data_IF_449847286557
#
_entry.id   IF_449847286557
#
_cell.length_a   1.000
_cell.length_b   1.000
_cell.length_c   1.000
_cell.angle_alpha   90.00
_cell.angle_beta   90.00
_cell.angle_gamma   90.00
#
_symmetry.space_group_name_H-M   'P 1'
#
loop_
_entity.id
_entity.type
_entity.pdbx_description
1 polymer ?
#
# COMPACT_ATOMS: atom_id res chain seq x y z
N UNK A 1 34.25 21.09 23.89
CA UNK A 1 33.23 21.61 24.36
C UNK A 1 32.28 22.45 23.37
N UNK A 2 31.50 22.61 22.22
CA UNK A 2 30.60 21.76 22.67
C UNK A 2 29.62 20.71 20.61
N UNK A 3 28.95 19.74 21.25
CA UNK A 3 28.28 19.70 20.36
C UNK A 3 26.88 20.42 19.82
N UNK A 4 26.61 20.30 18.43
CA UNK A 4 24.65 20.33 18.03
C UNK A 4 25.30 19.65 16.41
N UNK A 5 25.09 18.74 16.00
CA UNK A 5 23.26 18.47 15.53
C UNK A 5 22.65 18.96 14.35
N UNK A 6 22.48 17.40 13.21
CA UNK A 6 21.69 17.57 12.36
C UNK A 6 21.35 18.41 11.28
N UNK A 7 21.84 18.00 9.91
CA UNK A 7 20.30 17.54 9.12
C UNK A 7 20.79 17.17 7.35
N UNK A 8 20.47 16.25 7.09
CA UNK A 8 19.76 15.74 6.18
C UNK A 8 20.36 15.99 4.85
N UNK A 9 21.22 15.30 3.83
CA UNK A 9 20.82 15.14 2.75
C UNK A 9 20.70 13.98 1.84
N UNK A 10 19.64 13.42 1.29
CA UNK A 10 19.26 12.51 0.35
C UNK A 10 20.38 11.98 -0.92
N UNK A 11 20.07 10.98 -1.50
CA UNK A 11 19.72 10.69 -2.78
C UNK A 11 20.63 9.68 -3.47
N UNK A 12 20.08 8.61 -3.68
CA UNK A 12 20.82 7.20 -4.60
C UNK A 12 21.49 6.98 -5.10
N UNK A 13 21.26 5.88 -5.12
CA UNK A 13 22.41 4.99 -6.95
C UNK A 13 20.83 4.12 -6.99
N UNK A 14 20.41 4.58 -8.00
CA UNK A 14 20.59 4.37 -9.58
C UNK A 14 20.00 2.55 -9.68
N UNK A 15 19.46 2.32 -10.38
CA UNK A 15 19.07 1.67 -11.72
C UNK A 15 18.51 2.03 -13.02
N UNK A 16 19.11 2.08 -14.03
CA UNK A 16 18.67 2.44 -15.46
C UNK A 16 18.23 1.82 -15.75
N UNK A 17 17.36 2.36 -16.75
CA UNK A 17 16.40 1.82 -17.66
C UNK A 17 16.16 3.17 -18.94
N UNK A 18 17.03 2.97 -20.00
CA UNK A 18 16.73 4.07 -21.06
C UNK A 18 16.07 3.83 -22.40
N UNK A 19 16.24 4.52 -23.37
CA UNK A 19 14.78 5.11 -23.58
C UNK A 19 14.19 4.35 -24.69
N UNK A 20 12.55 4.52 -24.65
CA UNK A 20 11.78 4.98 -25.78
C UNK A 20 10.64 5.93 -25.64
N UNK A 21 11.48 7.37 -25.97
CA UNK A 21 10.56 8.80 -26.02
C UNK A 21 9.26 8.93 -26.96
N UNK A 22 8.24 8.73 -26.13
CA UNK A 22 7.18 8.91 -27.59
C UNK A 22 6.70 10.35 -27.10
N UNK A 23 7.13 11.93 -27.44
CA UNK A 23 7.37 12.68 -27.87
C UNK A 23 5.96 13.63 -27.15
N UNK A 24 5.61 14.14 -26.17
CA UNK A 24 4.67 15.40 -25.64
C UNK A 24 3.19 14.52 -25.38
N UNK A 25 2.98 14.74 -24.43
CA UNK A 25 2.21 15.77 -23.82
C UNK A 25 2.13 15.00 -22.39
N UNK A 26 2.51 16.28 -21.82
CA UNK A 26 2.70 16.81 -20.15
C UNK A 26 1.77 16.02 -19.42
N UNK A 27 1.34 15.08 -18.74
CA UNK A 27 0.09 15.06 -17.80
C UNK A 27 0.63 15.12 -16.31
N UNK A 28 0.96 16.31 -16.26
CA UNK A 28 0.73 16.37 -14.46
C UNK A 28 -0.66 16.39 -14.38
N UNK A 29 -1.09 15.23 -13.87
CA UNK A 29 -3.04 15.30 -13.44
C UNK A 29 -2.69 14.65 -12.20
N UNK A 30 -2.46 15.39 -10.86
CA UNK A 30 -2.84 14.13 -9.72
C UNK A 30 -4.18 14.06 -9.51
N UNK A 31 -5.05 13.37 -10.51
CA UNK A 31 -6.50 12.91 -10.18
C UNK A 31 -6.47 11.43 -10.70
N UNK A 32 -6.11 11.02 -8.61
CA UNK A 32 -6.45 9.54 -9.13
C UNK A 32 -7.52 9.21 -10.10
N UNK A 33 -7.72 8.47 -11.22
CA UNK A 33 -8.57 8.25 -12.15
C UNK A 33 -9.48 6.83 -11.83
N UNK A 34 -10.36 7.15 -11.43
CA UNK A 34 -11.26 6.24 -10.73
C UNK A 34 -11.62 4.91 -11.24
N UNK A 35 -11.08 4.47 -12.73
CA UNK A 35 -11.25 3.35 -13.31
C UNK A 35 -9.72 2.92 -13.34
N UNK A 36 -8.85 3.24 -12.62
CA UNK A 36 -7.94 2.34 -12.19
C UNK A 36 -8.85 0.66 -11.59
N UNK A 37 -8.71 -0.15 -12.19
CA UNK A 37 -9.34 -1.54 -11.60
C UNK A 37 -8.19 -2.16 -10.59
N UNK A 38 -7.29 -1.63 -10.44
CA UNK A 38 -6.55 -1.93 -9.23
C UNK A 38 -6.78 -2.12 -7.86
N UNK A 39 -7.96 -0.94 -7.73
CA UNK A 39 -8.27 -0.64 -6.54
C UNK A 39 -8.83 -2.22 -5.92
N UNK A 40 -8.84 -2.93 -5.82
CA UNK A 40 -9.54 -4.24 -5.69
C UNK A 40 -10.31 -4.22 -4.02
N UNK A 41 -11.17 -4.23 -4.30
CA UNK A 41 -11.76 -4.13 -2.62
C UNK A 41 -11.70 -5.27 -1.93
N UNK A 42 -11.38 -5.72 -1.13
CA UNK A 42 -11.13 -7.34 -0.42
C UNK A 42 -11.96 -7.32 0.95
N UNK A 43 -12.90 -8.14 0.91
CA UNK A 43 -13.71 -8.92 2.02
C UNK A 43 -13.00 -9.81 2.73
N UNK A 44 -11.76 -10.04 4.01
CA UNK A 44 -12.04 -11.42 4.50
C UNK A 44 -12.98 -11.57 6.10
N UNK A 45 -12.94 -13.13 6.42
CA UNK A 45 -13.55 -13.00 7.39
C UNK A 45 -12.76 -13.70 9.04
N UNK A 46 -12.74 -13.09 9.85
CA UNK A 46 -11.78 -13.64 10.72
C UNK A 46 -12.70 -15.24 11.52
N UNK A 47 -11.88 -16.24 11.08
CA UNK A 47 -12.65 -17.72 11.82
C UNK A 47 -12.71 -17.47 13.42
N UNK A 48 -11.92 -16.98 14.00
CA UNK A 48 -12.26 -16.97 15.13
C UNK A 48 -13.13 -15.95 15.90
N UNK A 49 -13.42 -15.14 15.28
CA UNK A 49 -14.86 -14.24 15.96
C UNK A 49 -15.85 -13.90 15.22
N UNK A 50 -15.30 -14.77 14.06
CA UNK A 50 -16.35 -14.15 12.26
C UNK A 50 -16.65 -12.38 11.72
N UNK A 51 -15.89 -11.44 12.35
CA UNK A 51 -15.43 -10.23 12.31
C UNK A 51 -15.32 -10.37 10.52
N UNK A 52 -16.28 -9.34 9.88
CA UNK A 52 -15.84 -9.21 8.07
C UNK A 52 -15.23 -7.77 8.55
N UNK A 53 -13.80 -7.58 7.81
CA UNK A 53 -12.99 -6.32 7.39
C UNK A 53 -13.44 -6.25 6.04
N UNK A 54 -13.49 -5.24 5.43
CA UNK A 54 -14.22 -4.79 4.14
C UNK A 54 -13.15 -3.41 3.61
N UNK A 55 -12.49 -3.23 2.74
CA UNK A 55 -11.13 -2.67 2.78
C UNK A 55 -10.52 -2.84 1.39
N UNK A 56 -9.28 -1.94 1.00
CA UNK A 56 -8.29 -1.97 -0.23
C UNK A 56 -7.05 -3.28 0.81
N UNK A 57 -6.69 -2.82 1.70
CA UNK A 57 -5.60 -3.42 2.42
C UNK A 57 -5.64 -5.01 3.39
N UNK A 58 -4.62 -5.83 3.40
CA UNK A 58 -4.53 -6.60 3.61
C UNK A 58 -4.64 -6.64 5.23
N UNK A 59 -5.11 -7.28 6.58
CA UNK A 59 -5.37 -7.18 7.44
C UNK A 59 -4.05 -8.22 8.15
N UNK A 60 -3.40 -7.94 8.86
CA UNK A 60 -2.05 -8.98 9.71
C UNK A 60 -3.26 -9.10 11.15
N UNK A 61 -4.02 -8.69 11.53
CA UNK A 61 -4.47 -8.96 12.74
C UNK A 61 -5.85 -8.06 12.99
N UNK A 62 -6.65 -9.08 13.37
CA UNK A 62 -7.96 -8.80 13.45
C UNK A 62 -8.60 -7.45 14.44
N UNK A 63 -9.00 -6.71 13.83
CA UNK A 63 -9.73 -5.24 14.80
C UNK A 63 -10.77 -5.66 15.52
N UNK A 64 -11.47 -6.93 15.58
CA UNK A 64 -12.28 -7.34 16.66
C UNK A 64 -11.82 -7.69 18.01
N UNK A 65 -11.33 -9.24 17.46
CA UNK A 65 -10.52 -9.64 18.53
C UNK A 65 -8.73 -10.27 18.57
N UNK A 66 -8.51 -9.44 18.05
CA UNK A 66 -7.10 -9.23 18.58
C UNK A 66 -6.34 -10.48 17.27
N UNK A 67 -6.72 -11.56 16.75
CA UNK A 67 -6.12 -12.48 16.09
C UNK A 67 -4.97 -12.08 15.32
N UNK A 68 -3.78 -13.06 15.45
CA UNK A 68 -3.04 -12.50 14.17
C UNK A 68 -2.53 -13.72 13.56
N UNK A 69 -3.34 -14.98 13.59
CA UNK A 69 -2.64 -16.50 13.00
C UNK A 69 -3.81 -15.76 11.33
N UNK A 70 -2.71 -15.74 10.35
CA UNK A 70 -2.71 -15.94 9.43
C UNK A 70 -4.03 -16.50 8.60
N UNK A 71 -3.45 -18.46 9.06
CA UNK A 71 -4.48 -19.00 8.61
C UNK A 71 -6.22 -19.14 8.91
N UNK A 72 -6.17 -18.48 9.93
CA UNK A 72 -7.60 -18.10 10.51
C UNK A 72 -8.25 -16.68 9.83
N UNK A 73 -7.44 -16.22 8.27
CA UNK A 73 -8.78 -15.58 7.81
C UNK A 73 -9.22 -16.15 6.25
N UNK A 74 -9.84 -16.31 5.85
CA UNK A 74 -10.72 -16.38 4.29
C UNK A 74 -11.27 -15.34 3.97
N UNK A 75 -11.12 -15.54 2.71
CA UNK A 75 -11.94 -14.82 1.46
C UNK A 75 -13.41 -15.01 2.11
N UNK A 76 -14.11 -13.44 2.32
CA UNK A 76 -15.26 -13.68 2.35
C UNK A 76 -16.37 -12.91 1.23
N UNK A 77 -16.25 -13.56 0.46
CA UNK A 77 -17.02 -13.97 -0.96
C UNK A 77 -18.46 -13.48 -0.70
#
# INVERSE_FOLDING_TARGET
MEKVKNSTNTSSTKKKVDPLVIKGKEYENTAVNPEDLDNRWLRWKCLKCNFVYEGKEPLNVCPKCGNSDPDLFVDAF
#
